data_IF_386958585473
#
_entry.id   IF_386958585473
#
_cell.length_a   1.000
_cell.length_b   1.000
_cell.length_c   1.000
_cell.angle_alpha   90.00
_cell.angle_beta   90.00
_cell.angle_gamma   90.00
#
_symmetry.space_group_name_H-M   'P 1'
#
loop_
_entity.id
_entity.type
_entity.pdbx_description
1 polymer ?
#
# COMPACT_ATOMS: atom_id res chain seq x y z
N UNK A 1 -41.88 22.19 -21.67
CA UNK A 1 -42.57 22.20 -20.62
C UNK A 1 -42.92 20.83 -19.98
N UNK A 2 -42.47 20.53 -18.68
CA UNK A 2 -41.94 19.53 -17.78
C UNK A 2 -43.66 19.30 -17.00
N UNK A 3 -44.09 18.12 -17.00
CA UNK A 3 -45.50 18.00 -16.35
C UNK A 3 -45.02 17.61 -15.10
N UNK A 4 -45.80 18.47 -14.11
CA UNK A 4 -45.45 18.60 -12.70
C UNK A 4 -47.25 18.06 -12.04
N UNK A 5 -47.99 17.31 -12.80
CA UNK A 5 -49.63 16.54 -12.06
C UNK A 5 -48.84 15.12 -11.66
N UNK A 6 -47.41 14.74 -10.75
CA UNK A 6 -47.12 13.50 -10.81
C UNK A 6 -47.28 14.19 -8.98
N UNK A 7 -47.98 13.12 -8.29
CA UNK A 7 -47.70 13.08 -7.09
C UNK A 7 -47.68 12.00 -6.42
N UNK A 8 -46.48 10.85 -5.79
CA UNK A 8 -46.69 9.58 -5.06
C UNK A 8 -48.04 9.76 -4.39
N UNK A 9 -47.97 7.70 -3.68
CA UNK A 9 -48.90 7.36 -3.30
C UNK A 9 -49.28 8.33 -1.62
N UNK A 10 -50.32 8.65 -1.58
CA UNK A 10 -50.51 9.49 -0.09
C UNK A 10 -49.17 10.14 0.36
N UNK A 11 -48.51 10.77 -0.72
CA UNK A 11 -47.03 11.78 -0.37
C UNK A 11 -45.93 11.02 -0.27
N UNK A 12 -45.96 9.57 -0.23
CA UNK A 12 -44.58 8.92 -0.55
C UNK A 12 -43.57 9.45 -2.38
N UNK A 13 -42.21 9.62 -0.96
CA UNK A 13 -41.59 9.84 -2.15
C UNK A 13 -41.29 9.33 -3.90
N UNK A 14 -40.92 10.31 -4.60
CA UNK A 14 -41.00 9.99 -6.13
C UNK A 14 -39.76 9.04 -6.36
N UNK A 15 -39.62 7.95 -7.28
CA UNK A 15 -38.74 7.77 -7.86
C UNK A 15 -37.68 6.93 -6.65
N UNK A 16 -38.38 6.04 -5.64
CA UNK A 16 -38.32 5.62 -4.49
C UNK A 16 -37.05 6.77 -4.03
N UNK A 17 -37.01 7.89 -4.02
CA UNK A 17 -36.51 9.01 -3.14
C UNK A 17 -35.02 9.14 -4.30
N UNK A 18 -34.60 8.97 -5.08
CA UNK A 18 -33.54 9.16 -5.60
C UNK A 18 -33.73 10.15 -6.85
N UNK A 19 -34.41 10.79 -7.14
CA UNK A 19 -35.20 11.80 -8.01
C UNK A 19 -36.52 12.69 -7.70
N UNK A 20 -36.79 14.17 -7.92
CA UNK A 20 -38.03 14.31 -8.49
C UNK A 20 -38.44 14.09 -9.66
N UNK A 21 -39.84 13.78 -10.07
CA UNK A 21 -40.06 13.73 -11.69
C UNK A 21 -39.60 14.59 -12.53
N UNK A 22 -39.78 15.87 -11.76
CA UNK A 22 -39.02 17.10 -12.76
C UNK A 22 -37.38 16.92 -12.54
N UNK A 23 -37.03 16.67 -12.35
CA UNK A 23 -35.37 16.56 -12.25
C UNK A 23 -34.51 14.98 -12.94
N UNK A 24 -35.90 14.28 -13.17
CA UNK A 24 -35.36 13.25 -13.86
C UNK A 24 -35.62 13.29 -14.88
N UNK A 25 -36.52 13.72 -15.91
CA UNK A 25 -36.51 14.58 -16.84
C UNK A 25 -35.74 15.38 -17.43
N UNK A 26 -34.88 16.23 -16.51
CA UNK A 26 -34.49 17.48 -16.83
C UNK A 26 -32.50 16.98 -16.98
N UNK A 27 -32.42 15.76 -16.30
CA UNK A 27 -31.14 16.00 -15.96
C UNK A 27 -30.41 14.55 -16.46
N UNK A 28 -29.24 14.31 -17.39
CA UNK A 28 -28.74 12.61 -17.42
C UNK A 28 -27.43 13.30 -18.09
N UNK A 29 -26.83 12.16 -18.52
CA UNK A 29 -25.34 11.78 -19.14
C UNK A 29 -26.27 10.53 -20.51
N UNK A 30 -25.81 11.10 -21.67
CA UNK A 30 -25.59 9.47 -22.59
C UNK A 30 -25.33 9.08 -22.12
N UNK A 31 -25.21 7.37 -22.48
CA UNK A 31 -24.14 6.25 -22.02
C UNK A 31 -22.98 6.54 -22.61
N UNK A 32 -22.75 7.31 -23.78
CA UNK A 32 -21.36 7.70 -24.61
C UNK A 32 -20.28 8.50 -23.55
N UNK A 33 -21.37 9.62 -22.71
CA UNK A 33 -20.74 10.80 -22.33
C UNK A 33 -20.17 9.79 -21.16
N UNK A 34 -20.87 9.35 -20.32
CA UNK A 34 -21.08 8.49 -19.31
C UNK A 34 -20.09 7.80 -19.14
N UNK A 35 -19.64 7.02 -20.41
CA UNK A 35 -18.50 5.92 -20.98
C UNK A 35 -17.26 6.60 -20.97
N UNK A 36 -17.06 7.83 -21.13
CA UNK A 36 -15.66 8.61 -21.84
C UNK A 36 -15.73 9.16 -20.64
N UNK A 37 -16.55 9.47 -19.27
CA UNK A 37 -16.46 10.12 -18.00
C UNK A 37 -14.95 8.94 -17.13
N UNK A 38 -16.10 7.69 -17.44
CA UNK A 38 -15.44 6.47 -16.61
C UNK A 38 -14.09 5.94 -17.23
N UNK A 39 -14.13 5.68 -18.41
CA UNK A 39 -12.45 5.98 -19.19
C UNK A 39 -11.43 6.37 -18.18
N UNK A 40 -11.66 8.07 -18.41
CA UNK A 40 -11.01 8.87 -17.88
C UNK A 40 -10.65 8.64 -16.06
N UNK A 41 -11.71 8.43 -15.69
CA UNK A 41 -11.70 7.86 -13.64
C UNK A 41 -10.71 6.63 -13.65
N UNK A 42 -11.06 5.32 -14.79
CA UNK A 42 -10.63 4.30 -14.41
C UNK A 42 -8.62 4.92 -14.72
N UNK A 43 -8.63 5.49 -15.98
CA UNK A 43 -7.21 5.47 -16.35
C UNK A 43 -6.24 6.48 -14.94
N UNK A 44 -7.12 7.42 -14.57
CA UNK A 44 -6.79 8.19 -13.12
C UNK A 44 -6.49 7.14 -11.66
N UNK A 45 -7.56 6.39 -11.77
CA UNK A 45 -7.54 5.62 -10.11
C UNK A 45 -6.49 4.54 -10.71
N UNK A 46 -6.38 3.87 -11.86
CA UNK A 46 -5.11 3.54 -12.15
C UNK A 46 -3.66 3.44 -12.24
N UNK A 47 -3.83 4.42 -13.09
CA UNK A 47 -2.27 5.17 -13.06
C UNK A 47 -1.94 5.71 -11.95
N UNK A 48 -2.75 6.44 -10.76
CA UNK A 48 -2.56 6.99 -9.65
C UNK A 48 -2.12 5.81 -8.75
N UNK A 49 -2.99 4.68 -8.53
CA UNK A 49 -2.42 3.86 -7.70
C UNK A 49 -1.29 3.24 -7.77
N UNK A 50 -0.76 2.81 -8.90
CA UNK A 50 0.77 2.05 -9.63
C UNK A 50 1.57 3.68 -9.01
N UNK A 51 1.51 4.52 -9.07
CA UNK A 51 2.39 6.32 -8.58
C UNK A 51 2.50 6.04 -7.56
N UNK A 52 1.59 5.76 -6.35
CA UNK A 52 1.52 5.73 -5.25
C UNK A 52 2.51 4.56 -4.68
N UNK A 53 2.15 3.32 -5.14
CA UNK A 53 3.04 2.07 -5.19
C UNK A 53 4.38 2.24 -5.21
N UNK A 54 5.16 2.88 -6.31
CA UNK A 54 5.48 3.10 -6.92
C UNK A 54 6.73 4.17 -6.01
N UNK A 55 6.33 4.96 -5.26
CA UNK A 55 6.64 6.20 -4.37
C UNK A 55 7.44 5.91 -3.03
N UNK A 56 6.68 4.38 -2.68
CA UNK A 56 6.28 3.79 -1.00
C UNK A 56 8.32 3.65 -0.66
N UNK A 57 8.75 3.00 -1.14
CA UNK A 57 10.38 3.01 -1.20
C UNK A 57 11.17 3.74 -0.80
N UNK A 58 11.09 4.82 -1.77
CA UNK A 58 12.02 6.27 -1.78
C UNK A 58 11.55 6.93 -0.96
N UNK A 59 10.36 6.99 -0.11
CA UNK A 59 9.69 8.46 0.45
C UNK A 59 10.39 7.98 1.76
N UNK A 60 10.64 9.01 2.41
CA UNK A 60 11.57 8.22 3.92
C UNK A 60 10.46 8.62 4.94
N UNK A 61 9.56 9.44 4.41
CA UNK A 61 8.76 9.95 5.84
C UNK A 61 7.10 8.38 6.14
N UNK A 62 7.87 7.68 7.39
CA UNK A 62 7.12 6.91 7.38
C UNK A 62 5.64 7.08 7.45
N UNK A 63 4.72 7.63 8.10
CA UNK A 63 3.42 7.89 7.86
C UNK A 63 3.02 8.43 5.93
N UNK A 64 3.87 8.76 5.48
CA UNK A 64 3.64 9.32 4.17
C UNK A 64 3.56 7.68 3.03
N UNK A 65 4.81 7.14 3.75
CA UNK A 65 4.30 5.48 3.34
C UNK A 65 3.55 4.54 3.57
N UNK A 66 2.93 4.90 4.56
CA UNK A 66 1.81 4.21 5.01
C UNK A 66 0.11 4.42 4.25
N UNK A 67 0.31 5.62 4.28
CA UNK A 67 -0.56 6.24 3.86
C UNK A 67 -0.81 5.60 1.86
N UNK A 68 0.38 6.24 1.46
CA UNK A 68 0.42 5.42 -0.05
C UNK A 68 0.18 4.35 -0.46
N UNK A 69 0.25 3.26 0.38
CA UNK A 69 -0.42 2.03 0.63
C UNK A 69 -1.75 1.98 0.74
N UNK A 70 -2.46 2.93 1.45
CA UNK A 70 -3.80 2.94 1.62
C UNK A 70 -4.12 3.42 0.27
N UNK A 71 -3.79 4.47 -0.22
CA UNK A 71 -4.38 5.16 -1.12
C UNK A 71 -4.20 4.93 -2.66
N UNK A 72 -2.96 3.62 -2.71
CA UNK A 72 -3.29 2.71 -3.40
C UNK A 72 -4.14 1.59 -3.57
N UNK A 73 -4.36 1.09 -2.58
CA UNK A 73 -5.53 0.15 -2.41
C UNK A 73 -6.89 0.35 -2.56
N UNK A 74 -7.65 1.53 -2.62
CA UNK A 74 -8.56 2.46 -2.36
C UNK A 74 -9.06 3.00 -3.94
N UNK A 75 -7.79 3.10 -4.75
CA UNK A 75 -7.05 3.68 -6.18
C UNK A 75 -7.89 2.46 -6.78
N UNK A 76 -6.69 1.78 -6.80
CA UNK A 76 -7.22 0.12 -7.49
C UNK A 76 -8.17 -0.57 -7.35
N UNK A 77 -9.10 -0.50 -5.93
CA UNK A 77 -10.35 -1.07 -6.44
C UNK A 77 -11.01 -0.41 -7.13
N UNK A 78 -11.60 1.04 -7.16
CA UNK A 78 -12.02 1.72 -7.96
C UNK A 78 -11.70 1.32 -9.38
N UNK A 79 -10.92 1.25 -9.92
CA UNK A 79 -10.16 1.00 -11.00
C UNK A 79 -10.54 0.11 -11.78
N UNK A 80 -11.19 -1.61 -11.04
CA UNK A 80 -11.54 -2.12 -11.30
C UNK A 80 -13.34 -2.16 -11.69
N UNK A 81 -13.72 -1.22 -10.29
CA UNK A 81 -15.23 -0.82 -10.51
C UNK A 81 -15.42 -0.08 -11.63
N UNK A 82 -14.71 1.09 -11.99
CA UNK A 82 -15.09 1.87 -13.32
C UNK A 82 -15.08 0.66 -14.41
N UNK A 83 -14.12 -0.24 -14.44
CA UNK A 83 -13.47 -1.06 -15.76
C UNK A 83 -15.18 -1.97 -15.53
N UNK A 84 -15.45 -2.37 -15.00
CA UNK A 84 -16.34 -3.17 -15.22
C UNK A 84 -17.86 -2.55 -15.16
N UNK A 85 -18.01 -1.17 -14.79
CA UNK A 85 -18.86 -0.47 -14.87
C UNK A 85 -19.01 0.13 -16.57
N UNK A 86 -18.13 0.03 -17.51
CA UNK A 86 -17.88 0.49 -18.50
C UNK A 86 -18.23 -0.99 -19.81
N UNK A 87 -17.67 -1.71 -19.33
CA UNK A 87 -18.18 -3.53 -19.97
C UNK A 87 -19.64 -3.65 -19.89
N UNK A 88 -20.49 -3.34 -18.95
CA UNK A 88 -22.04 -3.23 -18.65
C UNK A 88 -22.19 -2.23 -19.49
N UNK A 89 -21.88 -1.16 -20.16
CA UNK A 89 -22.28 0.03 -20.88
C UNK A 89 -22.43 -1.15 -22.55
N UNK A 90 -23.31 -0.32 -23.58
CA UNK A 90 -23.30 -1.34 -24.99
C UNK A 90 -22.25 -0.35 -25.25
N UNK A 91 -20.98 -0.49 -24.97
CA UNK A 91 -19.27 -0.43 -25.61
C UNK A 91 -18.75 -1.13 -25.21
N UNK A 92 -18.31 -2.03 -26.07
CA UNK A 92 -17.08 -3.06 -26.21
C UNK A 92 -15.87 -2.26 -25.16
N UNK A 93 -15.56 -2.73 -24.40
CA UNK A 93 -14.32 -1.71 -23.43
C UNK A 93 -12.90 -1.73 -24.07
N UNK A 94 -13.03 -1.26 -25.11
CA UNK A 94 -12.00 -0.22 -25.91
C UNK A 94 -11.08 0.65 -25.67
N UNK A 95 -9.82 0.59 -25.04
CA UNK A 95 -9.23 2.19 -24.94
C UNK A 95 -9.29 1.91 -23.62
N UNK A 96 -9.75 0.97 -22.58
CA UNK A 96 -8.84 0.99 -21.19
C UNK A 96 -7.62 0.94 -20.64
N UNK A 97 -6.73 0.15 -21.04
CA UNK A 97 -5.59 0.34 -21.43
C UNK A 97 -4.52 1.27 -21.98
N UNK A 98 -5.28 2.38 -22.52
CA UNK A 98 -4.39 3.78 -23.37
C UNK A 98 -5.24 4.74 -22.84
N UNK A 99 -4.53 6.36 -22.30
CA UNK A 99 -5.29 6.91 -21.74
C UNK A 99 -6.36 7.79 -22.74
N UNK A 100 -7.19 8.35 -22.48
CA UNK A 100 -8.50 8.70 -23.05
C UNK A 100 -7.76 10.01 -23.72
N UNK A 101 -6.72 10.93 -23.10
CA UNK A 101 -6.09 12.09 -23.79
C UNK A 101 -4.71 12.27 -23.34
N UNK A 102 -3.72 12.51 -24.87
CA UNK A 102 -2.48 12.35 -24.01
C UNK A 102 -1.99 13.39 -22.68
N UNK A 103 -2.63 14.83 -22.82
CA UNK A 103 -2.26 15.54 -21.74
C UNK A 103 -2.41 14.85 -20.04
N UNK A 104 -3.08 13.70 -20.19
CA UNK A 104 -3.73 12.82 -18.85
C UNK A 104 -2.35 11.72 -18.90
N UNK A 105 -1.67 11.65 -19.59
CA UNK A 105 -0.24 11.13 -19.72
C UNK A 105 0.83 11.70 -18.72
N UNK A 106 1.01 13.01 -19.49
CA UNK A 106 1.96 13.99 -19.30
C UNK A 106 1.35 14.61 -17.54
N UNK A 107 0.45 14.82 -17.56
CA UNK A 107 -0.01 15.31 -15.93
C UNK A 107 0.15 14.09 -15.31
N UNK A 108 -0.12 12.55 -15.07
CA UNK A 108 0.47 11.64 -14.39
C UNK A 108 2.22 11.49 -14.43
N UNK A 109 2.43 11.51 -15.53
CA UNK A 109 4.29 11.23 -15.91
C UNK A 109 5.03 12.15 -14.98
N UNK A 110 4.33 13.49 -14.93
CA UNK A 110 4.66 14.51 -14.43
C UNK A 110 4.93 14.54 -12.76
N UNK A 111 3.74 13.94 -12.46
CA UNK A 111 3.54 13.06 -11.07
C UNK A 111 4.57 12.43 -10.68
N UNK A 112 4.64 11.24 -11.11
CA UNK A 112 5.24 10.14 -11.06
C UNK A 112 7.05 10.80 -11.39
N UNK A 113 7.20 11.11 -12.23
CA UNK A 113 8.49 12.00 -12.18
C UNK A 113 9.21 13.03 -11.27
N UNK A 114 8.63 13.70 -10.49
CA UNK A 114 8.60 14.55 -9.44
C UNK A 114 9.33 14.45 -8.43
N UNK A 115 9.97 15.12 -7.84
CA UNK A 115 11.15 15.16 -7.01
C UNK A 115 9.75 15.01 -5.21
N UNK A 116 10.33 14.73 -4.18
CA UNK A 116 9.13 13.91 -2.83
C UNK A 116 8.32 15.34 -2.71
N UNK A 117 8.89 16.38 -2.77
CA UNK A 117 7.72 17.84 -2.17
C UNK A 117 7.07 18.15 -3.16
N UNK A 118 7.71 18.12 -4.17
CA UNK A 118 6.71 17.73 -5.23
C UNK A 118 5.72 17.23 -6.06
N UNK A 119 5.59 16.02 -5.59
CA UNK A 119 4.83 14.54 -5.72
C UNK A 119 3.80 14.93 -4.68
N UNK A 120 4.39 14.70 -3.59
CA UNK A 120 3.14 15.72 -2.41
C UNK A 120 1.90 16.50 -2.78
N UNK A 121 2.35 17.80 -3.36
CA UNK A 121 2.57 18.60 -3.57
C UNK A 121 0.98 18.10 -4.49
N UNK A 122 1.79 18.05 -5.52
CA UNK A 122 0.85 17.97 -7.22
C UNK A 122 -0.17 16.87 -7.09
N UNK A 123 0.41 16.03 -6.09
CA UNK A 123 -1.10 14.70 -5.85
C UNK A 123 -2.15 15.09 -5.06
N UNK A 124 -1.91 15.87 -3.82
CA UNK A 124 -2.84 16.23 -2.74
C UNK A 124 -3.04 17.48 -2.96
N UNK A 125 -2.66 18.60 -3.85
CA UNK A 125 -3.57 20.22 -4.17
C UNK A 125 -3.91 20.09 -5.63
N UNK A 126 -3.38 18.90 -6.82
CA UNK A 126 -3.98 19.02 -7.81
C UNK A 126 -4.85 17.77 -8.05
N UNK A 127 -3.93 16.33 -8.18
CA UNK A 127 -4.54 15.03 -8.61
C UNK A 127 -5.83 14.82 -8.15
N UNK A 128 -5.68 14.76 -6.69
CA UNK A 128 -6.66 13.90 -6.02
C UNK A 128 -7.94 15.11 -5.93
N UNK A 129 -7.51 16.64 -5.85
CA UNK A 129 -9.27 17.36 -5.69
C UNK A 129 -9.49 17.28 -6.72
N UNK A 130 -8.96 17.23 -7.99
CA UNK A 130 -9.35 17.57 -9.57
C UNK A 130 -10.21 15.98 -9.73
N UNK A 131 -9.76 14.89 -9.15
CA UNK A 131 -10.45 13.93 -9.26
C UNK A 131 -12.29 13.88 -8.40
N UNK A 132 -12.08 14.18 -7.23
CA UNK A 132 -12.97 14.30 -6.30
C UNK A 132 -13.85 15.27 -6.96
N UNK A 133 -13.50 16.14 -7.77
CA UNK A 133 -14.56 17.70 -8.40
C UNK A 133 -14.86 16.81 -9.52
N UNK A 134 -13.96 16.22 -10.16
CA UNK A 134 -14.92 15.66 -11.18
C UNK A 134 -16.16 14.10 -10.95
N UNK A 135 -15.06 13.30 -9.88
CA UNK A 135 -16.70 12.42 -9.15
C UNK A 135 -17.87 13.05 -8.89
N UNK A 136 -17.97 14.06 -8.24
CA UNK A 136 -18.86 15.12 -7.53
C UNK A 136 -19.45 16.06 -8.56
N UNK A 137 -19.01 16.27 -9.73
CA UNK A 137 -19.72 16.97 -10.88
C UNK A 137 -20.34 15.52 -11.58
N UNK A 138 -19.64 14.73 -11.84
CA UNK A 138 -20.98 13.67 -12.56
C UNK A 138 -21.64 13.23 -11.47
N UNK A 139 -21.90 13.32 -10.07
CA UNK A 139 -23.20 12.93 -9.22
C UNK A 139 -23.94 13.97 -9.06
N UNK A 140 -24.19 15.17 -9.67
CA UNK A 140 -24.56 16.07 -9.65
C UNK A 140 -25.21 15.92 -10.90
N UNK A 141 -24.98 15.75 -12.74
CA UNK A 141 -25.34 15.97 -13.84
C UNK A 141 -26.13 14.45 -13.50
N UNK A 142 -25.53 13.17 -13.52
CA UNK A 142 -26.23 12.22 -13.71
C UNK A 142 -27.62 12.29 -13.07
N UNK A 143 -28.27 10.89 -14.42
CA UNK A 143 -29.70 10.72 -13.46
C UNK A 143 -29.56 9.63 -12.70
N UNK A 144 -29.54 10.36 -11.50
CA UNK A 144 -29.96 8.60 -10.42
C UNK A 144 -30.64 7.59 -10.47
N UNK A 145 -32.05 7.98 -11.50
CA UNK A 145 -32.40 7.04 -11.64
C UNK A 145 -32.43 6.00 -13.01
N UNK A 146 -31.85 6.77 -13.97
CA UNK A 146 -31.37 6.00 -15.32
C UNK A 146 -29.90 5.50 -15.50
N UNK A 147 -29.31 5.74 -14.42
CA UNK A 147 -27.80 6.06 -14.34
C UNK A 147 -26.90 5.39 -13.41
N UNK A 148 -28.58 4.49 -12.42
CA UNK A 148 -28.01 4.31 -11.21
C UNK A 148 -26.72 3.38 -10.83
N UNK A 149 -26.48 2.23 -11.92
CA UNK A 149 -24.93 1.81 -11.05
C UNK A 149 -23.96 2.47 -11.02
N UNK A 150 -24.49 3.27 -12.02
CA UNK A 150 -22.97 4.47 -12.03
C UNK A 150 -22.74 5.54 -11.39
N UNK A 151 -23.49 6.05 -11.26
CA UNK A 151 -23.89 6.79 -9.63
C UNK A 151 -23.68 6.18 -8.62
N UNK A 152 -24.05 5.03 -8.29
CA UNK A 152 -22.89 3.95 -7.24
C UNK A 152 -21.69 4.31 -7.19
N UNK A 153 -21.38 3.53 -8.07
CA UNK A 153 -19.78 3.00 -8.31
C UNK A 153 -19.30 4.53 -8.34
N UNK A 154 -19.84 5.90 -8.86
CA UNK A 154 -18.56 7.09 -8.91
C UNK A 154 -19.12 7.57 -7.30
N UNK A 155 -20.17 7.28 -6.18
CA UNK A 155 -20.52 7.62 -5.35
C UNK A 155 -19.60 6.99 -4.19
N UNK A 156 -19.33 5.65 -4.36
CA UNK A 156 -18.40 5.24 -3.52
C UNK A 156 -16.81 5.06 -3.75
N UNK A 157 -16.80 5.34 -5.19
CA UNK A 157 -15.42 6.28 -5.38
C UNK A 157 -15.21 8.12 -5.06
N UNK A 158 -16.12 8.56 -4.70
CA UNK A 158 -15.97 9.97 -4.16
C UNK A 158 -16.02 9.89 -2.64
N UNK A 159 -16.49 9.23 -2.07
CA UNK A 159 -16.50 8.98 -0.40
C UNK A 159 -14.68 8.82 -0.09
N UNK A 160 -14.05 7.54 -0.82
CA UNK A 160 -12.93 7.57 -0.56
C UNK A 160 -11.85 8.45 -1.06
N UNK A 161 -11.69 8.72 -1.95
CA UNK A 161 -11.49 9.75 -3.11
C UNK A 161 -11.27 11.10 -1.98
N UNK A 162 -12.19 11.38 -1.50
CA UNK A 162 -12.62 12.45 -0.26
C UNK A 162 -11.98 12.51 0.93
N UNK A 163 -11.68 10.67 1.55
CA UNK A 163 -10.76 10.30 2.65
C UNK A 163 -8.99 10.79 2.39
N UNK A 164 -8.54 10.59 0.85
CA UNK A 164 -7.41 10.41 0.15
C UNK A 164 -7.38 12.35 0.31
N UNK A 165 -8.24 12.88 -0.27
CA UNK A 165 -8.38 14.72 -0.04
C UNK A 165 -7.89 15.05 1.36
N UNK A 166 -8.36 14.23 2.35
CA UNK A 166 -8.62 14.98 3.91
C UNK A 166 -7.04 14.78 4.41
N UNK A 167 -6.70 13.18 4.35
CA UNK A 167 -5.18 13.20 4.53
C UNK A 167 -4.35 14.21 3.76
N UNK A 168 -4.60 14.08 2.44
CA UNK A 168 -3.83 14.84 1.47
C UNK A 168 -3.27 16.32 2.03
N UNK A 169 -4.62 17.12 2.59
CA UNK A 169 -4.50 18.51 3.05
C UNK A 169 -4.20 18.45 4.43
N UNK A 170 -3.95 17.47 4.93
CA UNK A 170 -3.02 17.70 6.67
C UNK A 170 -1.53 17.45 5.91
N UNK A 171 -1.37 16.53 5.03
CA UNK A 171 0.13 16.12 4.71
C UNK A 171 1.04 17.17 3.80
N UNK A 172 0.06 18.11 2.89
CA UNK A 172 0.78 19.49 2.17
C UNK A 172 1.23 20.28 3.39
N UNK A 173 0.61 20.54 4.48
CA UNK A 173 0.89 21.49 5.76
C UNK A 173 2.68 21.33 6.42
N UNK A 174 2.65 19.53 6.43
CA UNK A 174 4.11 19.57 6.18
C UNK A 174 4.98 19.28 5.76
N UNK A 175 4.61 18.52 4.32
CA UNK A 175 5.77 18.97 2.87
C UNK A 175 5.09 18.94 2.05
N UNK A 176 5.72 20.31 1.75
CA UNK A 176 5.04 21.26 0.31
C UNK A 176 6.33 21.49 -0.74
N UNK A 177 5.81 22.01 -1.63
CA UNK A 177 6.90 22.44 -2.67
C UNK A 177 6.32 23.89 -3.12
N UNK A 178 6.91 24.92 -3.03
CA UNK A 178 6.77 26.29 -3.49
C UNK A 178 6.93 26.47 -5.37
N UNK A 179 7.34 25.13 -5.91
CA UNK A 179 7.66 25.58 -7.23
C UNK A 179 6.08 25.33 -8.30
N UNK A 180 5.70 27.15 -8.57
CA UNK A 180 4.29 27.55 -8.76
C UNK A 180 4.53 26.92 -10.26
N UNK A 181 5.41 27.28 -10.91
CA UNK A 181 5.86 27.27 -12.55
C UNK A 181 5.24 25.28 -12.70
N UNK A 182 5.72 24.16 -12.10
CA UNK A 182 5.52 23.08 -12.40
C UNK A 182 4.06 22.88 -11.81
N UNK A 183 3.30 23.27 -10.80
CA UNK A 183 1.76 23.31 -10.35
C UNK A 183 1.28 23.83 -11.44
N UNK A 184 1.62 24.83 -12.54
CA UNK A 184 0.93 25.71 -13.32
C UNK A 184 0.80 24.77 -14.60
N UNK A 185 2.20 23.85 -14.81
CA UNK A 185 2.45 23.05 -15.52
C UNK A 185 0.98 21.53 -15.43
N UNK A 186 0.99 21.32 -14.69
CA UNK A 186 0.03 20.36 -13.91
C UNK A 186 -1.59 20.50 -14.16
N UNK A 187 -1.64 22.09 -13.68
CA UNK A 187 -2.93 22.37 -14.21
C UNK A 187 -3.35 22.79 -15.90
N UNK A 188 -2.57 22.79 -16.17
CA UNK A 188 -2.44 23.42 -17.95
C UNK A 188 -2.82 21.82 -18.39
N UNK A 189 -2.33 20.71 -17.91
CA UNK A 189 -2.99 19.85 -18.59
C UNK A 189 -3.77 19.30 -18.54
N UNK A 190 -4.31 19.39 -17.05
CA UNK A 190 -6.03 19.66 -16.79
C UNK A 190 -7.03 20.51 -17.79
N UNK A 191 -6.53 21.51 -18.33
CA UNK A 191 -7.11 22.61 -18.92
C UNK A 191 -7.21 21.77 -20.29
N UNK A 192 -6.25 21.52 -20.64
CA UNK A 192 -6.11 20.86 -22.14
C UNK A 192 -7.16 20.12 -22.63
N UNK A 193 -7.18 19.04 -21.78
CA UNK A 193 -8.06 17.77 -21.52
C UNK A 193 -9.47 18.06 -21.47
N UNK A 194 -9.98 19.07 -21.00
CA UNK A 194 -11.15 19.83 -20.95
C UNK A 194 -11.72 19.45 -19.47
N UNK A 195 -10.18 18.84 -18.46
CA UNK A 195 -10.97 18.90 -17.22
C UNK A 195 -10.75 17.58 -16.60
N UNK A 196 -10.58 17.10 -15.88
CA UNK A 196 -10.30 15.65 -15.50
C UNK A 196 -10.92 14.39 -16.19
N UNK A 197 -12.81 15.07 -16.02
CA UNK A 197 -14.04 14.24 -16.81
C UNK A 197 -14.00 14.46 -18.10
N UNK A 198 -13.11 15.59 -18.60
CA UNK A 198 -12.84 16.01 -20.04
C UNK A 198 -13.98 16.18 -20.52
N UNK A 199 -15.12 16.78 -19.80
CA UNK A 199 -16.11 17.66 -19.59
C UNK A 199 -16.56 19.18 -20.74
N UNK A 200 -14.90 19.89 -20.58
CA UNK A 200 -14.67 21.27 -20.35
C UNK A 200 -14.04 21.41 -22.08
N UNK A 201 -14.32 22.82 -22.29
CA UNK A 201 -13.09 22.85 -23.97
C UNK A 201 -11.88 21.94 -23.47
N UNK A 202 -11.63 20.98 -24.81
CA UNK A 202 -10.16 20.92 -24.60
C UNK A 202 -9.21 21.54 -25.83
N UNK A 203 -8.13 21.82 -25.86
CA UNK A 203 -7.21 22.06 -26.85
C UNK A 203 -6.55 21.33 -27.14
N UNK A 204 -5.75 21.98 -28.59
CA UNK A 204 -5.25 20.86 -29.48
C UNK A 204 -3.73 20.73 -29.09
N UNK A 205 -2.57 21.90 -28.52
CA UNK A 205 -1.46 22.06 -27.95
C UNK A 205 -1.24 21.73 -26.40
N UNK A 206 -0.43 20.51 -26.87
CA UNK A 206 0.28 19.78 -25.38
C UNK A 206 1.02 20.50 -24.34
N UNK A 207 0.99 20.60 -23.18
CA UNK A 207 2.00 20.95 -22.27
C UNK A 207 3.21 20.37 -22.67
N UNK A 208 4.75 20.79 -22.52
CA UNK A 208 6.07 20.52 -22.22
C UNK A 208 6.37 20.00 -21.23
N UNK A 209 6.58 18.64 -21.23
CA UNK A 209 7.30 17.86 -20.28
C UNK A 209 8.22 18.88 -19.16
N UNK A 210 8.07 18.86 -17.67
CA UNK A 210 9.34 19.29 -17.21
C UNK A 210 10.06 18.14 -16.32
N UNK A 211 9.65 17.21 -15.66
CA UNK A 211 10.13 16.11 -14.63
C UNK A 211 10.13 14.54 -15.11
N UNK A 212 8.95 14.79 -16.48
CA UNK A 212 9.00 13.77 -17.13
C UNK A 212 9.75 13.75 -18.51
N UNK A 213 10.46 14.65 -18.92
CA UNK A 213 11.12 14.45 -20.06
C UNK A 213 12.34 13.59 -20.39
N UNK A 214 12.31 12.50 -19.23
CA UNK A 214 12.92 10.92 -19.40
C UNK A 214 12.11 9.59 -18.56
N UNK A 215 11.83 8.67 -19.57
CA UNK A 215 10.58 7.73 -18.72
C UNK A 215 11.30 7.70 -16.94
N UNK A 216 10.39 7.71 -16.43
CA UNK A 216 10.63 7.27 -14.67
C UNK A 216 11.44 6.08 -14.94
N UNK A 217 12.07 6.52 -14.00
CA UNK A 217 12.95 4.78 -13.41
C UNK A 217 12.59 4.77 -11.52
N UNK A 218 12.06 3.16 -11.65
CA UNK A 218 12.38 2.99 -10.56
C UNK A 218 13.44 3.25 -9.45
N UNK A 219 13.17 4.20 -7.82
CA UNK A 219 13.79 4.12 -7.06
C UNK A 219 13.44 3.63 -5.85
N UNK A 220 14.64 1.72 -6.32
CA UNK A 220 14.37 1.29 -5.50
C UNK A 220 15.43 1.12 -4.08
N UNK A 221 15.99 1.40 -3.74
CA UNK A 221 16.78 2.48 -2.92
C UNK A 221 15.39 2.21 -1.45
N UNK A 222 15.30 1.70 -0.50
CA UNK A 222 14.70 1.94 0.46
C UNK A 222 15.34 3.33 1.45
N UNK A 223 14.25 4.13 1.78
CA UNK A 223 14.75 4.92 3.09
C UNK A 223 13.68 5.58 3.92
N UNK A 224 14.35 5.41 4.88
CA UNK A 224 14.01 5.79 6.53
C UNK A 224 14.06 7.20 7.36
N UNK A 225 13.11 7.86 7.78
CA UNK A 225 13.71 9.19 8.52
C UNK A 225 14.07 9.52 9.62
N UNK A 226 14.41 10.21 9.98
CA UNK A 226 15.21 10.56 11.66
C UNK A 226 14.64 9.54 12.58
N UNK A 227 13.52 9.04 12.70
CA UNK A 227 13.85 8.53 14.01
C UNK A 227 13.87 7.26 13.98
N UNK A 228 14.42 6.63 12.56
CA UNK A 228 14.87 5.24 12.68
C UNK A 228 16.79 5.59 12.68
N UNK A 229 16.54 4.81 14.11
CA UNK A 229 17.91 4.46 14.53
C UNK A 229 18.95 3.31 14.01
N UNK A 230 20.23 2.86 13.69
CA UNK A 230 20.78 1.92 12.69
C UNK A 230 19.99 1.24 12.38
N UNK A 231 19.63 1.52 11.08
CA UNK A 231 19.20 0.69 10.31
C UNK A 231 19.89 -0.07 9.49
N UNK A 232 20.65 -0.55 9.95
CA UNK A 232 21.12 -1.84 9.47
C UNK A 232 21.30 -3.14 11.04
N UNK A 233 20.52 -2.71 11.40
CA UNK A 233 20.73 -3.69 13.21
C UNK A 233 19.85 -4.51 12.71
N UNK A 234 21.05 -5.93 13.15
CA UNK A 234 20.59 -7.69 12.77
C UNK A 234 20.59 -8.17 14.07
N UNK A 235 20.70 -7.19 15.65
CA UNK A 235 21.15 -7.82 16.89
C UNK A 235 20.53 -8.49 17.61
N UNK A 236 19.29 -8.67 17.55
CA UNK A 236 17.52 -9.51 18.07
C UNK A 236 17.03 -10.20 16.84
N UNK A 237 17.26 -11.96 17.35
CA UNK A 237 16.26 -12.30 16.61
C UNK A 237 14.92 -12.83 17.09
N UNK A 238 13.83 -12.30 16.39
CA UNK A 238 12.16 -12.01 16.98
C UNK A 238 11.87 -13.63 17.08
N UNK A 239 11.79 -14.10 16.47
CA UNK A 239 11.55 -15.44 15.91
C UNK A 239 12.43 -16.67 16.81
N UNK A 240 13.39 -16.63 17.10
CA UNK A 240 13.78 -17.37 17.86
C UNK A 240 13.50 -17.15 19.53
N UNK A 241 13.47 -16.30 19.86
CA UNK A 241 12.62 -15.42 21.41
C UNK A 241 11.20 -15.67 21.62
N UNK A 242 10.39 -15.88 20.22
CA UNK A 242 8.84 -15.90 19.86
C UNK A 242 8.61 -17.74 20.38
N UNK A 243 9.78 -18.36 19.31
CA UNK A 243 9.03 -19.83 19.16
C UNK A 243 9.98 -20.60 20.64
N UNK A 244 10.80 -20.04 21.39
CA UNK A 244 11.16 -20.32 22.91
C UNK A 244 10.38 -20.96 24.03
N UNK A 245 9.76 -22.45 23.56
CA UNK A 245 8.82 -22.77 24.57
C UNK A 245 8.65 -22.35 26.24
N UNK A 246 9.92 -22.17 26.78
CA UNK A 246 10.73 -21.71 27.78
C UNK A 246 10.12 -20.58 28.92
N UNK A 247 10.14 -19.62 27.70
CA UNK A 247 9.87 -18.05 27.80
C UNK A 247 8.34 -18.09 27.52
N UNK A 248 8.06 -17.22 29.06
CA UNK A 248 6.26 -17.10 28.87
C UNK A 248 5.48 -16.43 27.97
N UNK A 249 4.59 -16.35 27.75
CA UNK A 249 3.74 -15.23 26.91
C UNK A 249 3.76 -13.80 26.68
N UNK A 250 4.16 -13.35 27.84
CA UNK A 250 3.95 -12.06 28.16
C UNK A 250 5.16 -11.07 27.32
N UNK A 251 6.46 -11.85 27.82
CA UNK A 251 7.39 -11.49 27.15
C UNK A 251 7.50 -11.22 25.44
N UNK A 252 6.91 -12.29 25.31
CA UNK A 252 6.52 -12.94 24.12
C UNK A 252 6.02 -11.46 22.58
N UNK A 253 5.07 -11.15 23.49
CA UNK A 253 4.08 -9.57 23.15
C UNK A 253 5.14 -8.63 22.47
N UNK A 254 6.30 -8.31 22.84
CA UNK A 254 7.11 -7.24 22.58
C UNK A 254 8.00 -8.07 21.08
N UNK A 255 8.04 -9.39 20.97
CA UNK A 255 8.66 -9.60 19.85
C UNK A 255 7.25 -9.90 18.83
N UNK A 256 5.98 -9.40 19.05
CA UNK A 256 4.58 -10.36 18.45
C UNK A 256 4.50 -8.88 17.66
N UNK A 257 4.74 -7.98 18.30
CA UNK A 257 5.23 -6.21 17.74
C UNK A 257 5.73 -5.72 17.22
N UNK A 258 6.96 -6.25 17.32
CA UNK A 258 8.65 -5.61 16.67
C UNK A 258 8.18 -6.58 15.40
N UNK A 259 7.53 -7.89 15.32
CA UNK A 259 7.80 -8.87 13.93
C UNK A 259 6.87 -7.81 12.89
N UNK A 260 5.52 -6.98 13.20
CA UNK A 260 4.30 -6.16 12.98
C UNK A 260 4.98 -5.39 12.42
N UNK A 261 5.82 -4.28 13.51
CA UNK A 261 6.33 -3.14 13.16
C UNK A 261 7.48 -3.22 12.16
N UNK A 262 8.29 -4.00 11.74
CA UNK A 262 9.34 -4.63 10.86
C UNK A 262 9.02 -4.69 9.48
N UNK A 263 7.03 -5.13 9.48
CA UNK A 263 6.64 -5.33 8.51
C UNK A 263 6.88 -3.88 7.45
N UNK A 264 7.04 -3.01 7.94
CA UNK A 264 7.67 -1.90 6.85
C UNK A 264 8.63 -2.00 5.84
N UNK A 265 9.21 -3.15 5.90
CA UNK A 265 10.35 -3.65 4.46
C UNK A 265 9.11 -4.06 3.81
N UNK A 266 8.05 -4.97 4.22
CA UNK A 266 7.38 -6.21 3.25
C UNK A 266 7.14 -4.38 2.01
N UNK A 267 6.11 -3.48 2.00
CA UNK A 267 5.54 -3.00 1.27
C UNK A 267 6.64 -2.24 0.58
N UNK A 268 7.92 -1.95 1.04
CA UNK A 268 9.02 -1.39 0.19
C UNK A 268 9.61 -2.28 -0.69
N UNK A 269 9.34 -3.44 -0.69
CA UNK A 269 10.19 -4.56 -1.46
C UNK A 269 8.68 -4.99 -2.69
N UNK A 270 7.59 -5.25 -2.02
CA UNK A 270 6.42 -5.25 -2.61
C UNK A 270 6.39 -4.43 -3.95
N UNK A 271 6.64 -2.89 -3.88
CA UNK A 271 6.35 -1.80 -4.15
C UNK A 271 7.46 -2.15 -5.59
N UNK A 272 8.73 -2.74 -5.75
CA UNK A 272 9.40 -2.92 -6.51
C UNK A 272 8.82 -4.16 -7.53
N UNK A 273 8.30 -4.97 -6.98
CA UNK A 273 7.71 -6.56 -7.62
C UNK A 273 6.78 -5.45 -8.61
N UNK A 274 5.80 -4.84 -8.00
CA UNK A 274 4.42 -4.26 -8.81
C UNK A 274 5.10 -3.45 -9.76
N UNK A 275 6.36 -2.30 -9.54
CA UNK A 275 6.79 -1.44 -10.39
C UNK A 275 8.04 -2.02 -11.37
N UNK A 276 8.22 -3.41 -11.27
CA UNK A 276 9.09 -3.82 -12.33
C UNK A 276 9.05 -5.23 -12.86
N UNK A 277 7.48 -5.59 -12.56
CA UNK A 277 6.41 -5.98 -13.56
C UNK A 277 5.79 -5.76 -14.15
N UNK A 278 5.85 -5.18 -15.59
CA UNK A 278 4.84 -4.38 -16.34
C UNK A 278 4.34 -5.32 -17.12
N UNK A 279 2.98 -5.28 -17.88
CA UNK A 279 2.95 -6.52 -18.78
C UNK A 279 1.34 -7.47 -18.12
N UNK A 280 1.20 -7.33 -16.95
CA UNK A 280 0.70 -7.99 -16.13
C UNK A 280 -1.27 -7.72 -16.52
N UNK A 281 -2.02 -8.63 -15.67
CA UNK A 281 -3.37 -8.60 -15.57
C UNK A 281 -3.57 -7.78 -14.72
N UNK A 282 -4.82 -7.05 -14.99
CA UNK A 282 -5.22 -5.66 -13.65
C UNK A 282 -5.57 -6.17 -12.51
N UNK A 283 -6.16 -8.04 -12.56
CA UNK A 283 -6.33 -8.54 -11.50
C UNK A 283 -5.15 -8.65 -10.73
N UNK A 284 -3.71 -9.03 -11.41
CA UNK A 284 -2.60 -9.09 -10.55
C UNK A 284 -1.98 -7.90 -9.93
N UNK A 285 -2.16 -6.67 -10.28
CA UNK A 285 -1.83 -5.37 -9.27
C UNK A 285 -2.84 -5.11 -8.45
N UNK A 286 -3.97 -5.40 -8.83
CA UNK A 286 -5.20 -5.12 -7.77
C UNK A 286 -4.90 -5.81 -6.37
N UNK A 287 -4.54 -7.74 -6.65
CA UNK A 287 -3.86 -8.68 -5.57
C UNK A 287 -3.01 -8.24 -4.78
N UNK A 288 -2.02 -7.71 -6.03
CA UNK A 288 -0.89 -7.06 -5.02
C UNK A 288 -0.61 -5.86 -4.34
N UNK A 289 -1.45 -4.80 -4.78
CA UNK A 289 -1.80 -3.82 -4.18
C UNK A 289 -2.62 -4.18 -2.69
N UNK A 290 -3.24 -4.85 -3.05
CA UNK A 290 -4.11 -5.62 -1.64
C UNK A 290 -3.28 -6.01 -0.39
N UNK A 291 -2.27 -6.46 -0.56
CA UNK A 291 -1.55 -7.34 -0.04
C UNK A 291 -0.23 -6.49 0.30
N UNK A 292 -0.24 -5.74 -0.65
CA UNK A 292 0.76 -4.51 -0.20
C UNK A 292 0.15 -3.56 1.24
N UNK A 293 -0.64 -3.16 0.97
CA UNK A 293 -1.37 -2.60 2.04
C UNK A 293 -1.97 -3.28 3.30
N UNK A 294 -2.26 -4.59 3.11
CA UNK A 294 -2.30 -5.36 4.44
C UNK A 294 -1.10 -5.18 4.89
N UNK A 295 0.23 -5.50 4.77
CA UNK A 295 1.51 -5.09 5.42
C UNK A 295 1.93 -4.03 5.46
N UNK A 296 1.44 -2.93 5.04
CA UNK A 296 1.14 -0.98 5.07
C UNK A 296 0.17 -1.43 6.44
N UNK A 297 -0.39 -1.58 6.79
CA UNK A 297 -1.46 -1.77 8.14
C UNK A 297 -0.74 -2.80 9.01
N UNK A 298 0.04 -4.35 9.19
CA UNK A 298 0.42 -4.21 9.57
C UNK A 298 1.76 -4.29 10.47
N UNK A 299 2.60 -3.17 10.17
CA UNK A 299 3.39 -1.48 10.36
C UNK A 299 3.12 -1.48 11.36
N UNK A 300 1.56 -0.31 11.01
CA UNK A 300 0.94 0.41 11.91
C UNK A 300 0.41 -0.55 13.08
N UNK A 301 -0.35 -1.48 12.70
CA UNK A 301 -0.60 -2.62 14.05
C UNK A 301 0.45 -2.79 15.17
N UNK A 302 1.57 -2.59 14.82
CA UNK A 302 3.08 -2.88 15.31
C UNK A 302 3.68 -1.91 16.09
N UNK A 303 3.28 -0.70 15.97
CA UNK A 303 3.23 0.65 16.62
C UNK A 303 2.23 0.89 17.41
N UNK A 304 1.20 0.71 17.20
CA UNK A 304 -0.25 0.87 17.98
C UNK A 304 0.22 -0.10 19.22
N UNK A 305 0.55 -1.60 18.72
CA UNK A 305 1.21 -2.59 19.99
C UNK A 305 2.21 -2.13 20.79
N UNK A 306 3.20 -1.02 20.36
CA UNK A 306 4.67 -0.19 20.83
C UNK A 306 3.74 0.74 21.86
N UNK A 307 2.81 1.69 21.43
CA UNK A 307 2.12 2.67 21.91
C UNK A 307 1.46 2.09 23.21
N UNK A 308 0.92 0.88 23.27
CA UNK A 308 0.07 0.36 24.06
C UNK A 308 0.77 0.35 25.74
N UNK A 309 2.09 -0.15 25.12
CA UNK A 309 2.92 -0.45 26.65
C UNK A 309 3.44 1.11 26.83
N UNK A 310 3.45 2.21 26.42
CA UNK A 310 4.08 3.09 26.50
C UNK A 310 5.61 3.15 25.95
N UNK A 311 5.38 2.28 25.12
CA UNK A 311 6.85 1.98 24.43
C UNK A 311 7.35 2.78 23.44
N UNK A 312 8.29 4.04 22.84
CA UNK A 312 9.10 4.59 21.98
C UNK A 312 9.38 3.29 21.24
N UNK A 313 8.78 2.94 20.27
CA UNK A 313 8.94 2.39 18.89
C UNK A 313 10.29 2.75 18.38
N UNK A 314 10.71 4.20 18.27
CA UNK A 314 12.11 5.02 18.06
C UNK A 314 13.07 4.71 18.77
N UNK A 315 13.07 3.83 19.96
CA UNK A 315 14.34 3.12 20.37
C UNK A 315 14.32 1.42 20.26
N UNK A 316 13.89 1.14 19.08
CA UNK A 316 13.89 -0.43 18.74
C UNK A 316 14.57 0.16 17.29
N UNK A 317 15.68 -0.58 16.54
CA UNK A 317 16.54 -0.38 15.42
C UNK A 317 15.22 -1.19 14.25
N UNK A 318 14.38 -0.79 14.16
CA UNK A 318 13.52 -0.78 12.77
C UNK A 318 14.36 -0.88 11.53
N UNK A 319 15.33 -1.88 11.14
CA UNK A 319 16.49 -1.99 10.11
C UNK A 319 15.29 -1.79 8.60
N UNK A 320 16.18 -1.70 7.61
CA UNK A 320 15.62 -1.77 6.23
C UNK A 320 16.25 -2.74 5.41
N UNK A 321 16.88 -3.87 6.28
CA UNK A 321 17.87 -4.63 5.57
C UNK A 321 17.37 -5.32 4.50
N UNK A 322 16.37 -5.77 4.72
CA UNK A 322 15.72 -7.03 3.62
C UNK A 322 15.14 -6.52 2.74
N UNK A 323 14.35 -5.02 2.60
CA UNK A 323 13.77 -4.32 1.62
C UNK A 323 15.00 -4.18 0.62
N UNK A 324 16.17 -3.51 1.35
CA UNK A 324 17.68 -2.79 0.90
C UNK A 324 17.54 -4.26 0.11
N UNK A 325 18.42 -5.37 0.73
CA UNK A 325 19.18 -6.38 0.18
C UNK A 325 18.24 -7.05 -1.46
N UNK A 326 16.71 -7.16 -0.86
CA UNK A 326 16.13 -7.72 -2.32
C UNK A 326 15.69 -6.64 -2.94
N UNK A 327 15.71 -5.62 -3.16
CA UNK A 327 15.92 -4.51 -3.99
C UNK A 327 16.79 -4.01 -4.83
N UNK A 328 18.27 -4.80 -4.14
CA UNK A 328 19.30 -4.18 -4.69
C UNK A 328 20.31 -5.47 -5.35
N UNK A 329 19.74 -6.51 -4.70
CA UNK A 329 20.71 -7.80 -5.13
C UNK A 329 19.64 -8.61 -5.81
N UNK A 330 18.51 -8.75 -5.90
CA UNK A 330 17.34 -9.62 -6.58
C UNK A 330 16.93 -9.05 -7.97
N UNK A 331 16.45 -9.84 -8.90
CA UNK A 331 15.65 -9.71 -9.98
C UNK A 331 13.94 -9.87 -9.15
N UNK A 332 13.00 -8.95 -10.03
CA UNK A 332 11.32 -8.74 -9.84
C UNK A 332 10.98 -10.68 -9.63
N UNK A 333 11.41 -11.35 -10.48
CA UNK A 333 11.37 -12.84 -10.07
C UNK A 333 11.60 -13.65 -9.36
N UNK A 334 12.53 -13.36 -8.19
CA UNK A 334 13.22 -13.85 -7.34
C UNK A 334 12.84 -13.04 -6.09
N UNK A 335 12.63 -12.07 -6.17
CA UNK A 335 11.72 -11.41 -5.33
C UNK A 335 10.32 -11.93 -4.50
N UNK A 336 9.60 -11.85 -5.89
CA UNK A 336 7.87 -12.75 -5.60
C UNK A 336 8.22 -13.85 -5.82
N UNK A 337 9.49 -15.08 -5.70
CA UNK A 337 9.34 -16.07 -5.10
C UNK A 337 9.61 -16.30 -3.84
N UNK A 338 10.40 -14.71 -3.19
CA UNK A 338 10.94 -15.04 -1.94
C UNK A 338 9.54 -14.74 -0.72
N UNK A 339 8.85 -13.70 -1.50
CA UNK A 339 7.24 -13.28 -1.04
C UNK A 339 6.81 -14.68 -0.68
N UNK A 340 6.56 -15.58 -1.73
CA UNK A 340 5.75 -16.39 -2.13
C UNK A 340 6.26 -17.94 -0.83
N UNK A 341 7.76 -18.22 -0.64
CA UNK A 341 8.49 -18.70 0.30
C UNK A 341 7.93 -18.93 1.83
N UNK A 342 7.77 -17.62 2.00
CA UNK A 342 7.74 -16.73 3.14
C UNK A 342 6.56 -17.20 3.53
N UNK A 343 5.71 -16.67 2.66
CA UNK A 343 4.15 -16.74 2.82
C UNK A 343 3.76 -18.18 3.26
N UNK A 344 4.12 -19.00 2.73
CA UNK A 344 4.29 -20.63 2.36
C UNK A 344 4.50 -21.14 4.28
N UNK A 345 5.91 -20.88 4.05
CA UNK A 345 6.42 -20.73 5.36
C UNK A 345 5.68 -20.47 6.88
N UNK A 346 5.03 -19.20 6.63
CA UNK A 346 4.02 -19.13 8.29
C UNK A 346 2.38 -19.66 7.94
N UNK A 347 2.22 -20.48 7.05
CA UNK A 347 1.17 -21.72 7.31
C UNK A 347 1.16 -22.65 8.39
N UNK A 348 2.33 -23.37 9.04
CA UNK A 348 2.34 -24.06 9.67
C UNK A 348 2.03 -23.78 11.33
N UNK A 349 0.53 -24.88 11.59
CA UNK A 349 0.17 -24.29 12.76
C UNK A 349 1.09 -24.14 14.06
N UNK A 350 2.10 -25.25 13.79
CA UNK A 350 2.86 -25.08 15.68
C UNK A 350 4.36 -24.07 15.30
N UNK A 351 4.44 -23.19 14.28
CA UNK A 351 5.46 -22.65 14.06
C UNK A 351 5.06 -21.06 13.22
N UNK A 352 3.69 -21.16 12.59
CA UNK A 352 3.40 -20.32 11.76
C UNK A 352 2.20 -18.66 12.57
N UNK A 353 1.50 -18.55 12.08
CA UNK A 353 0.52 -17.72 11.87
C UNK A 353 -0.43 -17.76 13.41
N UNK A 354 -0.29 -19.12 13.20
CA UNK A 354 -1.96 -19.60 14.32
C UNK A 354 -0.79 -20.02 15.81
N UNK A 355 0.17 -20.18 15.95
CA UNK A 355 0.97 -20.53 16.84
C UNK A 355 1.66 -18.71 17.96
N UNK A 356 1.74 -17.79 17.03
CA UNK A 356 1.60 -16.40 17.33
C UNK A 356 0.48 -15.76 18.00
N UNK A 357 -1.01 -16.31 17.30
CA UNK A 357 -2.11 -16.01 17.42
C UNK A 357 -2.55 -16.41 19.28
N UNK A 358 -2.35 -18.12 19.09
CA UNK A 358 -2.08 -19.10 20.21
C UNK A 358 -1.15 -18.36 21.59
N UNK A 359 0.08 -18.05 21.32
CA UNK A 359 0.58 -16.59 21.70
C UNK A 359 -0.07 -15.70 22.82
N UNK A 360 -0.60 -14.70 21.63
CA UNK A 360 -1.39 -13.52 21.55
C UNK A 360 -2.45 -14.11 22.55
N UNK A 361 -3.08 -15.16 22.40
CA UNK A 361 -4.02 -15.16 23.78
C UNK A 361 -3.86 -15.32 24.88
N UNK A 362 -2.87 -16.04 25.26
CA UNK A 362 -2.54 -16.20 26.21
C UNK A 362 -1.07 -15.00 27.27
N UNK A 363 -1.29 -14.09 26.52
CA UNK A 363 -1.10 -12.95 26.98
C UNK A 363 -1.78 -11.20 27.99
N UNK A 364 -3.05 -11.87 27.95
CA UNK A 364 -4.20 -11.60 28.40
C UNK A 364 -4.63 -9.92 28.00
N UNK A 365 -3.63 -9.47 26.77
CA UNK A 365 -4.32 -8.76 26.18
C UNK A 365 -4.94 -8.93 25.07
N UNK A 366 -5.87 -8.41 24.90
CA UNK A 366 -7.10 -8.25 24.20
C UNK A 366 -6.44 -7.42 22.57
N UNK A 367 -5.71 -6.67 22.95
CA UNK A 367 -4.71 -5.74 21.82
C UNK A 367 -3.92 -6.81 21.34
N UNK A 368 -3.30 -7.56 21.66
CA UNK A 368 -2.37 -8.44 21.06
C UNK A 368 -3.21 -9.28 20.25
N UNK A 369 -4.32 -10.23 21.15
CA UNK A 369 -5.19 -11.15 20.31
C UNK A 369 -5.50 -10.61 18.56
N UNK A 370 -6.15 -8.93 18.97
CA UNK A 370 -6.97 -8.64 18.03
C UNK A 370 -5.60 -8.38 16.54
N UNK A 371 -4.43 -8.15 17.23
CA UNK A 371 -3.69 -8.10 16.07
C UNK A 371 -3.16 -9.02 15.65
N UNK A 372 -3.03 -10.36 16.24
CA UNK A 372 -2.70 -11.35 15.38
C UNK A 372 -3.73 -11.98 15.03
N UNK A 373 -4.77 -12.11 15.16
CA UNK A 373 -6.09 -12.47 14.57
C UNK A 373 -6.32 -11.90 13.04
N UNK A 374 -5.91 -10.50 13.09
CA UNK A 374 -6.29 -9.71 11.94
C UNK A 374 -5.15 -10.19 10.59
N UNK A 375 -3.69 -10.08 11.32
CA UNK A 375 -2.54 -10.37 11.01
C UNK A 375 -2.92 -12.21 10.03
N UNK A 376 -2.97 -12.77 11.06
CA UNK A 376 -2.89 -14.27 10.52
C UNK A 376 -4.59 -14.25 9.31
N UNK A 377 -5.60 -13.83 9.59
CA UNK A 377 -6.83 -13.48 8.36
C UNK A 377 -6.36 -13.05 6.98
N UNK A 378 -5.50 -12.22 6.96
CA UNK A 378 -4.67 -11.38 6.00
C UNK A 378 -3.55 -12.22 5.45
N UNK A 379 -2.74 -12.63 6.12
CA UNK A 379 -1.47 -14.02 5.44
C UNK A 379 -2.14 -15.32 5.14
N UNK A 380 -3.71 -15.50 4.95
CA UNK A 380 -3.98 -16.86 4.89
C UNK A 380 -4.41 -16.33 3.60
N UNK A 381 -4.87 -15.12 2.82
CA UNK A 381 -5.25 -14.78 1.79
C UNK A 381 -3.65 -14.18 1.03
N UNK A 382 -2.84 -13.43 1.04
CA UNK A 382 -1.31 -13.49 1.32
C UNK A 382 -0.67 -14.49 0.27
N UNK A 383 -0.57 -15.84 0.80
CA UNK A 383 -0.43 -17.22 0.41
C UNK A 383 -1.38 -17.58 -0.50
N UNK A 384 -2.59 -17.47 -0.67
CA UNK A 384 -3.06 -17.49 -1.58
C UNK A 384 -3.02 -16.71 -3.03
N UNK A 385 -2.63 -15.46 -2.49
CA UNK A 385 -2.11 -14.45 -3.92
C UNK A 385 -0.86 -14.82 -4.56
N UNK A 386 0.30 -15.11 -3.71
CA UNK A 386 1.62 -15.81 -4.07
C UNK A 386 1.40 -16.64 -4.93
N UNK A 387 0.05 -17.94 -4.67
CA UNK A 387 0.08 -19.20 -5.49
C UNK A 387 -0.55 -18.81 -7.11
N UNK A 388 -1.69 -18.37 -6.67
CA UNK A 388 -2.28 -17.73 -8.14
C UNK A 388 -1.69 -16.87 -9.63
N UNK A 389 -0.30 -16.19 -8.61
CA UNK A 389 0.68 -15.62 -9.35
C UNK A 389 2.14 -15.78 -9.98
N UNK A 390 2.98 -16.94 -8.67
CA UNK A 390 4.11 -17.05 -9.25
C UNK A 390 4.38 -18.45 -9.53
N UNK A 391 2.92 -19.26 -9.17
CA UNK A 391 3.52 -20.91 -8.98
C UNK A 391 3.42 -21.32 -10.44
N UNK A 392 2.98 -21.07 -11.41
CA UNK A 392 2.59 -21.19 -12.44
C UNK A 392 3.65 -21.09 -13.57
N UNK A 393 4.40 -19.49 -12.93
CA UNK A 393 5.99 -19.36 -14.09
C UNK A 393 6.92 -19.80 -13.68
N UNK A 394 7.17 -20.33 -12.03
CA UNK A 394 7.98 -21.31 -11.94
C UNK A 394 7.78 -22.87 -12.29
N UNK A 395 7.00 -23.72 -12.84
CA UNK A 395 6.63 -24.47 -12.80
C UNK A 395 5.96 -25.51 -11.79
N UNK A 396 5.29 -24.92 -11.07
CA UNK A 396 4.78 -25.79 -9.81
C UNK A 396 5.03 -25.14 -8.53
N UNK A 397 4.35 -25.75 -7.52
CA UNK A 397 4.68 -25.04 -5.75
C UNK A 397 5.86 -26.18 -5.75
N UNK A 398 6.84 -27.04 -5.87
CA UNK A 398 7.63 -27.50 -4.89
C UNK A 398 8.79 -26.32 -5.65
N UNK A 399 9.15 -26.16 -7.09
CA UNK A 399 9.97 -25.51 -7.98
C UNK A 399 9.83 -24.41 -7.09
N UNK A 400 8.29 -23.70 -7.17
CA UNK A 400 8.49 -22.25 -6.60
C UNK A 400 9.14 -21.88 -5.56
N UNK A 401 9.08 -22.80 -4.61
CA UNK A 401 9.29 -23.15 -3.08
C UNK A 401 11.12 -23.21 -2.80
N UNK A 402 11.50 -24.00 -3.88
CA UNK A 402 13.33 -24.42 -4.13
C UNK A 402 13.85 -23.00 -4.73
N UNK A 403 12.93 -22.84 -5.28
CA UNK A 403 13.43 -20.96 -6.05
C UNK A 403 13.37 -19.95 -5.28
N UNK A 404 12.44 -19.89 -4.08
CA UNK A 404 12.64 -18.76 -3.41
C UNK A 404 13.22 -18.92 -2.13
N UNK A 405 13.70 -20.41 -1.85
CA UNK A 405 14.63 -20.06 -0.63
C UNK A 405 15.90 -19.76 -1.19
N UNK A 406 16.10 -20.70 -2.22
CA UNK A 406 17.56 -20.36 -2.77
C UNK A 406 17.94 -18.85 -2.62
N UNK A 407 16.96 -18.22 -4.04
CA UNK A 407 16.82 -16.68 -4.12
C UNK A 407 16.91 -15.93 -2.61
N UNK A 408 16.47 -16.17 -1.51
CA UNK A 408 16.61 -15.83 -0.08
C UNK A 408 17.51 -15.91 0.71
N UNK A 409 18.36 -16.56 0.45
CA UNK A 409 19.92 -17.18 0.93
C UNK A 409 20.86 -16.38 0.16
N UNK A 410 20.81 -16.60 -1.06
CA UNK A 410 21.33 -15.49 -1.99
C UNK A 410 21.41 -14.16 -1.35
N UNK A 411 20.36 -13.84 -1.24
CA UNK A 411 19.73 -12.19 -0.69
C UNK A 411 20.68 -11.95 0.51
N UNK A 412 20.46 -12.79 1.62
CA UNK A 412 21.16 -12.50 2.95
C UNK A 412 22.60 -12.42 3.11
N UNK A 413 23.01 -13.44 2.40
CA UNK A 413 24.59 -13.86 2.16
C UNK A 413 25.47 -12.66 2.70
N UNK A 414 26.21 -13.16 3.69
CA UNK A 414 27.39 -12.05 4.40
C UNK A 414 27.10 -10.84 5.10
N UNK A 415 25.29 -11.04 4.87
CA UNK A 415 25.13 -9.36 4.92
C UNK A 415 25.10 -8.81 6.40
N UNK A 416 25.23 -9.76 7.32
CA UNK A 416 25.89 -9.30 8.61
C UNK A 416 26.83 -8.87 9.40
N UNK A 417 27.97 -9.47 8.70
CA UNK A 417 29.32 -9.46 8.67
C UNK A 417 30.05 -7.96 7.53
N UNK A 418 28.96 -7.95 6.50
CA UNK A 418 29.28 -6.72 5.46
C UNK A 418 29.26 -5.49 6.01
N UNK A 419 27.61 -5.73 6.92
CA UNK A 419 27.09 -3.91 7.42
C UNK A 419 28.00 -3.97 8.54
N UNK A 420 28.58 -4.55 9.83
CA UNK A 420 29.49 -4.55 10.59
C UNK A 420 30.75 -3.94 9.85
N UNK A 421 31.47 -4.33 8.79
CA UNK A 421 32.87 -3.89 8.37
C UNK A 421 32.49 -2.84 7.56
N UNK A 422 31.68 -2.48 7.17
CA UNK A 422 31.73 -1.64 6.48
C UNK A 422 31.10 -0.29 7.73
N UNK A 423 31.35 -0.50 8.49
CA UNK A 423 30.68 0.10 9.93
C UNK A 423 29.34 0.91 10.19
N UNK A 424 28.27 0.29 9.52
CA UNK A 424 27.09 0.57 9.33
C UNK A 424 26.32 0.26 10.35
N UNK A 425 26.73 -0.05 10.85
CA UNK A 425 26.25 -0.98 12.33
C UNK A 425 27.42 -1.64 13.34
N UNK A 426 27.10 -1.83 14.92
CA UNK A 426 27.77 -2.37 15.73
C UNK A 426 26.71 -3.76 15.79
N UNK A 427 25.54 -3.94 15.33
CA UNK A 427 23.99 -4.58 15.86
C UNK A 427 24.34 -5.02 17.04
N UNK A 428 24.28 -3.99 17.59
CA UNK A 428 23.69 -3.72 19.37
C UNK A 428 22.49 -4.15 19.24
N UNK A 429 22.44 -5.21 20.70
CA UNK A 429 21.49 -5.64 21.35
C UNK A 429 20.67 -5.09 22.11
N UNK A 430 19.29 -4.88 21.32
CA UNK A 430 18.49 -3.66 21.95
C UNK A 430 17.37 -4.36 22.90
N UNK A 431 17.34 -5.40 22.79
CA UNK A 431 16.31 -6.35 24.11
C UNK A 431 16.40 -5.86 25.31
N UNK A 432 17.24 -5.71 26.02
CA UNK A 432 17.39 -5.78 27.55
C UNK A 432 16.74 -4.47 27.87
N UNK A 433 16.94 -3.49 26.84
CA UNK A 433 16.57 -2.03 27.18
C UNK A 433 14.76 -1.73 27.17
N UNK A 434 14.38 -2.49 26.14
CA UNK A 434 12.96 -2.72 25.76
C UNK A 434 12.35 -3.38 26.57
N UNK A 435 12.87 -4.65 26.88
CA UNK A 435 12.16 -5.46 27.85
C UNK A 435 12.21 -5.02 29.26
N UNK A 436 12.91 -4.12 29.91
CA UNK A 436 12.95 -3.29 31.10
C UNK A 436 12.21 -2.43 31.03
N UNK A 437 11.54 -1.57 29.89
CA UNK A 437 10.35 -0.52 29.80
C UNK A 437 9.27 -1.02 29.96
N UNK A 438 8.58 -2.39 29.09
CA UNK A 438 8.12 -3.18 29.32
C UNK A 438 7.75 -3.63 30.66
N UNK A 439 8.56 -4.46 31.26
CA UNK A 439 8.50 -4.77 32.33
C UNK A 439 7.95 -3.71 33.80
N UNK A 440 8.90 -2.39 33.46
CA UNK A 440 8.17 -1.13 34.20
C UNK A 440 6.41 -1.04 34.37
N UNK A 441 6.29 -1.28 32.59
CA UNK A 441 5.01 -0.47 32.44
C UNK A 441 3.78 -1.56 33.30
N UNK A 442 4.52 -2.94 33.26
CA UNK A 442 3.69 -4.21 33.33
C UNK A 442 3.74 -4.24 34.75
N UNK A 443 4.74 -3.50 35.60
CA UNK A 443 4.63 -3.58 37.23
C UNK A 443 5.17 -4.77 37.43
N UNK A 444 6.33 -5.68 36.82
CA UNK A 444 6.74 -6.84 37.20
C UNK A 444 8.48 -6.77 37.12
N UNK A 445 8.99 -7.49 38.00
CA UNK A 445 10.04 -7.76 37.91
C UNK A 445 11.02 -8.24 36.97
N UNK A 446 11.92 -7.67 36.04
CA UNK A 446 12.60 -8.41 34.82
C UNK A 446 13.08 -9.86 35.09
N UNK A 447 12.59 -11.00 34.81
CA UNK A 447 13.39 -12.50 34.60
C UNK A 447 14.61 -12.01 33.86
N UNK A 448 15.69 -12.28 34.91
CA UNK A 448 17.18 -12.43 34.31
C UNK A 448 17.47 -13.11 33.29
N UNK A 449 17.04 -14.59 33.21
CA UNK A 449 17.31 -15.29 32.02
C UNK A 449 16.54 -14.54 31.04
N UNK A 450 15.22 -13.93 30.65
CA UNK A 450 14.71 -13.48 29.31
C UNK A 450 15.98 -12.15 29.07
N UNK A 451 15.32 -11.45 30.30
CA UNK A 451 16.81 -9.91 30.44
C UNK A 451 18.58 -10.24 29.22
N UNK A 452 18.82 -11.44 29.77
CA UNK A 452 20.21 -12.20 28.79
C UNK A 452 19.89 -12.23 27.41
N UNK A 453 18.71 -12.14 27.15
CA UNK A 453 18.53 -12.92 25.68
C UNK A 453 19.19 -11.99 24.51
N UNK A 454 20.24 -12.70 24.14
CA UNK A 454 21.39 -12.46 23.58
C UNK A 454 21.45 -12.94 21.76
N UNK A 455 20.51 -13.45 21.39
CA UNK A 455 20.45 -14.38 19.65
C UNK A 455 20.39 -13.42 18.87
N UNK A 456 21.19 -12.81 17.79
CA UNK A 456 21.03 -12.73 16.55
C UNK A 456 20.88 -12.90 15.28
N UNK A 457 20.71 -12.81 14.66
CA UNK A 457 20.51 -13.00 12.94
C UNK A 457 21.50 -13.02 11.89
N UNK A 458 22.78 -13.55 13.15
CA UNK A 458 24.44 -13.62 12.24
C UNK A 458 24.09 -14.92 11.89
N UNK A 459 23.32 -16.19 12.91
CA UNK A 459 24.15 -17.38 11.86
C UNK A 459 22.78 -18.36 11.46
N UNK A 460 21.54 -17.41 11.40
CA UNK A 460 20.09 -18.02 11.15
C UNK A 460 19.19 -16.73 10.49
N UNK A 461 18.84 -17.35 9.18
CA UNK A 461 17.47 -16.37 8.71
C UNK A 461 16.19 -16.10 9.48
N UNK A 462 15.38 -15.61 9.42
CA UNK A 462 14.20 -15.12 10.68
C UNK A 462 13.21 -16.89 10.76
N UNK A 463 13.45 -17.99 9.66
CA UNK A 463 12.71 -18.71 9.22
C UNK A 463 13.64 -20.16 10.14
N UNK A 464 15.03 -19.70 10.89
CA UNK A 464 15.71 -20.00 11.32
C UNK A 464 16.39 -21.48 10.72
N UNK A 465 16.58 -21.14 9.13
CA UNK A 465 17.58 -21.68 8.22
C UNK A 465 18.85 -21.04 8.31
N UNK A 466 20.20 -22.06 8.59
CA UNK A 466 20.96 -21.47 8.89
C UNK A 466 21.99 -21.04 7.70
N UNK A 467 22.85 -19.46 7.87
CA UNK A 467 23.26 -19.21 6.87
C UNK A 467 24.43 -20.19 6.75
N UNK A 468 24.58 -20.98 5.20
CA UNK A 468 26.02 -21.77 5.58
C UNK A 468 26.76 -20.73 4.48
N UNK A 469 28.05 -20.91 5.08
CA UNK A 469 29.67 -19.97 5.06
C UNK A 469 30.01 -21.43 3.80
N UNK A 470 29.36 -20.74 2.55
CA UNK A 470 30.34 -21.69 1.36
C UNK A 470 31.51 -21.34 0.81
#
# INVERSE_FOLDING_TARGET
>A
MLAENYKGYKGLPELVGLLTMKESMSKGLTVAESVARLKRFHWMAKRLSLIFTARITSMPIYELKMAFGLHAHYLAEHAEQFFNRVREMREPPYGMDTAPHPALDIFLDELQSAPDNEFVTGVYTVAIPELLNALSKYLTECNKLFEHPTYRVCRFAALEVEEINTYGKEAVKVVNSENKQWLQLLKDCLNVMGGPDGSGRSKEVLPERNFSKQPYQYKGFPKRDERFKDVYNMGVNAEALLLNKEIAPLPKTLMLYFKRMREIDVPEMMASIISETPDKPWAYYKDMIRQLWDESRHAMMGEVGFTSLNIKWEDIPFNLTWSYLLNTKMTNIERHAILYFIEQGLMPAKTGKQYEWEVALKTDSHLTELIQDYDWADEVLHARIGRDWIVSELGGQLAAMDFGNKAWSKALSDSFETFEKEGLTKHENWWPGIYKKACEFWNITPDPAILNYNTSYRESRPDRVELTSD
#
